data_IF_806780957844
#
_entry.id   IF_806780957844
#
_cell.length_a   1.000
_cell.length_b   1.000
_cell.length_c   1.000
_cell.angle_alpha   90.00
_cell.angle_beta   90.00
_cell.angle_gamma   90.00
#
_symmetry.space_group_name_H-M   'P 1'
#
loop_
_entity.id
_entity.type
_entity.pdbx_description
1 polymer ?
#
# COMPACT_ATOMS: atom_id res chain seq x y z
N UNK A 1 -17.54 2.42 -1.54
CA UNK A 1 -16.78 1.43 -2.06
C UNK A 1 -15.50 1.94 -2.10
N UNK A 2 -14.69 1.44 -1.04
CA UNK A 2 -13.05 1.75 -0.81
C UNK A 2 -12.56 0.09 -1.12
N UNK A 3 -12.42 0.42 -2.27
CA UNK A 3 -11.67 -1.37 -2.78
C UNK A 3 -11.08 -1.04 -3.68
N UNK A 4 -10.10 -0.22 -4.28
CA UNK A 4 -9.13 -0.37 -5.26
C UNK A 4 -8.81 -1.56 -6.06
N UNK A 5 -9.24 -2.60 -4.88
CA UNK A 5 -8.35 -3.72 -5.25
C UNK A 5 -9.07 -4.40 -6.68
N UNK A 6 -10.64 -4.34 -6.66
CA UNK A 6 -10.92 -4.97 -8.35
C UNK A 6 -10.08 -3.92 -9.47
N UNK A 7 -9.81 -3.16 -9.16
CA UNK A 7 -9.49 -2.20 -10.82
C UNK A 7 -7.80 -2.65 -10.54
N UNK A 8 -7.12 -2.68 -9.40
CA UNK A 8 -6.05 -2.98 -9.46
C UNK A 8 -5.92 -4.38 -9.90
N UNK A 9 -6.60 -5.59 -9.65
CA UNK A 9 -6.53 -6.65 -10.33
C UNK A 9 -6.62 -6.83 -11.40
N UNK A 10 -7.61 -5.84 -11.87
CA UNK A 10 -8.19 -5.90 -13.59
C UNK A 10 -7.13 -5.41 -14.44
N UNK A 11 -5.97 -3.96 -13.86
CA UNK A 11 -4.73 -3.84 -14.36
C UNK A 11 -3.96 -5.07 -14.24
N UNK A 12 -3.23 -5.73 -13.28
CA UNK A 12 -2.42 -6.34 -13.25
C UNK A 12 -2.81 -7.78 -14.03
N UNK A 13 -3.98 -7.92 -13.96
CA UNK A 13 -3.93 -9.45 -15.37
C UNK A 13 -4.24 -8.88 -16.55
N UNK A 14 -4.23 -7.53 -16.85
CA UNK A 14 -3.95 -7.61 -18.04
C UNK A 14 -3.36 -7.17 -18.46
N UNK A 15 -2.22 -6.38 -17.75
CA UNK A 15 -0.41 -6.54 -18.05
C UNK A 15 -0.08 -7.96 -18.36
N UNK A 16 -0.24 -8.93 -17.68
CA UNK A 16 0.47 -10.30 -17.56
C UNK A 16 -0.35 -10.87 -18.84
N UNK A 17 -1.76 -10.76 -19.15
CA UNK A 17 -2.15 -11.60 -20.55
C UNK A 17 -1.63 -11.00 -21.57
N UNK A 18 -1.43 -9.65 -21.63
CA UNK A 18 -0.77 -8.72 -22.57
C UNK A 18 0.39 -8.96 -22.78
N UNK A 19 1.25 -9.80 -22.28
CA UNK A 19 2.80 -10.15 -22.18
C UNK A 19 3.73 -9.09 -21.79
N UNK A 20 2.76 -7.30 -21.22
CA UNK A 20 3.65 -5.94 -21.00
C UNK A 20 4.34 -6.26 -19.93
N UNK A 21 4.31 -6.95 -19.04
CA UNK A 21 4.97 -7.05 -18.05
C UNK A 21 5.19 -8.68 -17.56
N UNK A 22 6.47 -9.10 -17.29
CA UNK A 22 6.77 -10.46 -16.74
C UNK A 22 5.91 -10.85 -15.81
N UNK A 23 6.00 -9.76 -14.79
CA UNK A 23 5.44 -9.86 -13.03
C UNK A 23 5.22 -8.59 -12.92
N UNK A 24 4.02 -9.29 -11.85
CA UNK A 24 3.63 -7.91 -11.18
C UNK A 24 3.86 -8.13 -9.58
N UNK A 25 4.64 -7.29 -8.99
CA UNK A 25 4.75 -7.10 -7.93
C UNK A 25 3.80 -6.44 -6.48
N UNK A 26 2.83 -6.85 -5.87
CA UNK A 26 1.59 -6.78 -5.17
C UNK A 26 1.96 -6.67 -3.59
N UNK A 27 0.69 -7.10 -3.12
CA UNK A 27 0.34 -7.64 -1.48
C UNK A 27 -0.49 -8.49 -1.82
N UNK A 28 -0.34 -9.40 -0.64
CA UNK A 28 -1.17 -10.92 -0.35
C UNK A 28 -1.37 -10.46 1.09
N UNK A 29 -2.73 -11.48 1.34
CA UNK A 29 -2.60 -11.82 2.87
C UNK A 29 -1.40 -12.30 3.36
N UNK A 30 -1.01 -11.91 4.65
CA UNK A 30 -0.08 -12.40 5.14
C UNK A 30 -0.64 -14.15 6.68
N UNK A 31 -0.20 -14.29 7.05
CA UNK A 31 -0.23 -14.99 8.03
C UNK A 31 -0.79 -14.78 9.50
N UNK A 32 -0.88 -13.60 9.40
CA UNK A 32 -1.47 -13.02 10.72
C UNK A 32 -2.40 -11.97 9.84
N UNK A 33 -3.75 -12.39 10.85
CA UNK A 33 -5.17 -11.31 10.28
C UNK A 33 -4.97 -9.87 9.69
N UNK A 34 -3.75 -9.19 10.44
CA UNK A 34 -3.73 -7.57 10.51
C UNK A 34 -2.33 -7.74 9.36
N UNK A 35 -1.64 -8.41 9.26
CA UNK A 35 -0.36 -8.73 8.04
C UNK A 35 -0.34 -8.70 7.06
N UNK A 36 0.18 -7.89 5.90
CA UNK A 36 -0.06 -7.77 4.80
C UNK A 36 1.23 -8.89 4.58
N UNK A 37 1.90 -8.91 3.36
CA UNK A 37 2.90 -9.38 2.45
C UNK A 37 3.54 -9.59 0.97
N UNK A 38 4.36 -8.91 0.39
CA UNK A 38 5.18 -8.75 -0.86
C UNK A 38 4.02 -9.91 -1.41
N UNK A 39 3.84 -10.13 -2.60
CA UNK A 39 3.87 -11.14 -3.50
C UNK A 39 4.63 -10.48 -4.76
N UNK A 40 4.98 -11.79 -5.37
CA UNK A 40 5.56 -11.41 -6.85
C UNK A 40 4.81 -12.41 -7.89
N UNK A 41 4.00 -12.04 -8.79
CA UNK A 41 3.03 -12.55 -9.51
C UNK A 41 3.29 -13.14 -10.86
N UNK A 42 3.57 -14.18 -11.73
CA UNK A 42 4.03 -14.29 -12.83
C UNK A 42 2.33 -14.66 -13.42
N UNK A 43 1.55 -15.36 -12.90
CA UNK A 43 0.20 -16.24 -14.03
C UNK A 43 -1.03 -14.82 -13.78
N UNK A 44 -1.61 -14.58 -14.64
CA UNK A 44 -3.03 -13.35 -14.57
C UNK A 44 -3.91 -14.33 -13.67
N UNK A 45 -3.97 -15.80 -13.54
CA UNK A 45 -4.91 -16.12 -12.45
C UNK A 45 -4.44 -15.93 -11.11
N UNK A 46 -3.48 -15.54 -10.96
CA UNK A 46 -3.07 -15.45 -9.29
C UNK A 46 -3.30 -13.64 -8.63
N UNK A 47 -3.59 -13.24 -9.65
CA UNK A 47 -3.90 -11.87 -9.62
C UNK A 47 -5.25 -11.97 -8.47
N UNK A 48 -6.11 -12.65 -8.34
CA UNK A 48 -6.61 -13.30 -7.22
C UNK A 48 -6.15 -12.90 -6.29
N UNK A 49 -4.91 -13.18 -5.59
CA UNK A 49 -4.67 -13.14 -4.32
C UNK A 49 -4.22 -12.21 -3.97
N UNK A 50 -4.35 -11.08 -4.95
CA UNK A 50 -3.88 -9.68 -4.65
C UNK A 50 -5.15 -8.96 -3.37
N UNK A 51 -4.50 -8.26 -2.98
CA UNK A 51 -5.41 -7.31 -1.82
C UNK A 51 -4.57 -5.95 -1.76
N UNK A 52 -5.65 -5.17 -1.20
CA UNK A 52 -5.71 -4.01 -0.98
C UNK A 52 -6.31 -3.02 0.36
N UNK A 53 -5.96 -3.19 1.41
CA UNK A 53 -6.41 -2.84 2.34
C UNK A 53 -5.36 -1.74 3.75
N UNK A 54 -5.49 -1.37 4.19
CA UNK A 54 -5.15 -0.74 5.44
C UNK A 54 -3.54 -1.37 6.06
N UNK A 55 -3.78 -2.39 5.92
CA UNK A 55 -1.94 -3.55 6.63
C UNK A 55 -1.09 -3.31 5.40
N UNK A 56 -1.29 -2.81 4.13
CA UNK A 56 -0.53 -2.83 3.15
C UNK A 56 0.67 -1.72 3.00
N UNK A 57 1.53 -2.03 4.23
CA UNK A 57 2.25 -0.77 4.56
C UNK A 57 3.27 -0.95 3.71
N UNK A 58 4.02 -2.19 3.31
CA UNK A 58 5.47 -2.79 3.25
C UNK A 58 5.59 -1.83 1.95
N UNK A 59 7.21 -0.92 1.62
CA UNK A 59 7.27 -0.50 0.34
C UNK A 59 8.14 -1.44 -0.60
N UNK A 60 7.04 -2.11 -1.68
CA UNK A 60 7.34 -2.83 -2.62
C UNK A 60 8.47 -2.50 -3.62
N UNK A 61 9.26 -1.33 -3.79
CA UNK A 61 9.96 -1.01 -3.96
C UNK A 61 11.42 -1.73 -3.66
N UNK A 62 10.95 -2.33 -2.69
CA UNK A 62 12.45 -2.83 -2.35
C UNK A 62 12.96 -4.67 -3.11
N UNK A 63 12.16 -4.84 -3.97
CA UNK A 63 11.81 -5.48 -4.37
C UNK A 63 12.21 -5.52 -5.62
N UNK A 64 12.37 -4.46 -6.41
CA UNK A 64 12.80 -4.05 -7.62
C UNK A 64 14.73 -4.40 -7.90
N UNK A 65 15.13 -3.95 -7.23
CA UNK A 65 16.87 -3.83 -6.88
C UNK A 65 17.21 -5.41 -7.83
N UNK A 66 18.34 -5.86 -8.50
CA UNK A 66 19.06 -6.51 -9.41
C UNK A 66 17.57 -7.31 -10.65
N UNK A 67 16.48 -6.57 -10.69
CA UNK A 67 15.74 -7.64 -11.63
C UNK A 67 15.98 -7.29 -12.87
N UNK A 68 15.90 -8.50 -13.56
CA UNK A 68 16.43 -8.07 -15.19
C UNK A 68 14.72 -8.07 -15.79
N UNK A 69 13.60 -8.93 -15.43
CA UNK A 69 12.28 -8.83 -15.64
C UNK A 69 11.59 -7.55 -16.23
N UNK A 70 10.50 -7.54 -16.89
CA UNK A 70 9.78 -6.35 -16.93
C UNK A 70 8.58 -6.43 -15.99
N UNK A 71 8.54 -5.39 -15.17
CA UNK A 71 7.84 -5.57 -13.73
C UNK A 71 6.29 -4.98 -13.81
N UNK A 72 5.45 -4.94 -13.63
CA UNK A 72 4.25 -4.22 -12.76
C UNK A 72 4.63 -4.11 -11.85
N UNK A 73 4.14 -2.59 -10.52
CA UNK A 73 4.40 -2.56 -9.93
C UNK A 73 3.12 -1.74 -8.59
N UNK A 74 2.57 -2.25 -8.14
CA UNK A 74 1.41 -1.58 -6.96
C UNK A 74 1.90 -0.50 -6.38
N UNK A 75 2.07 0.46 -6.30
CA UNK A 75 2.57 1.82 -5.99
C UNK A 75 1.53 2.72 -5.58
N UNK A 76 2.09 3.13 -4.09
CA UNK A 76 1.28 4.50 -3.05
C UNK A 76 1.66 5.58 -3.82
N UNK A 77 1.70 7.02 -3.26
CA UNK A 77 2.42 8.23 -3.28
C UNK A 77 3.62 8.03 -2.66
N UNK A 78 3.35 7.64 -1.79
CA UNK A 78 5.16 7.05 -0.97
C UNK A 78 5.88 5.98 -1.92
N UNK A 79 5.72 4.97 -2.28
CA UNK A 79 6.11 3.81 -2.61
C UNK A 79 6.94 4.65 -4.32
N UNK A 80 5.62 5.24 -5.24
CA UNK A 80 5.97 5.81 -6.37
C UNK A 80 7.13 6.85 -6.50
N UNK A 81 7.54 7.48 -4.98
CA UNK A 81 8.58 8.85 -4.70
C UNK A 81 9.76 7.87 -4.67
N UNK A 82 9.86 6.66 -3.67
CA UNK A 82 10.78 5.97 -3.81
C UNK A 82 11.26 5.34 -5.37
N UNK A 83 10.12 4.89 -6.04
CA UNK A 83 10.53 4.52 -7.19
C UNK A 83 11.71 5.60 -8.02
N UNK A 84 11.14 6.59 -8.44
CA UNK A 84 11.57 8.05 -8.54
C UNK A 84 13.42 7.76 -7.82
N UNK A 85 13.19 7.46 -6.79
CA UNK A 85 14.43 7.64 -5.73
C UNK A 85 15.59 6.17 -7.06
N UNK A 86 14.89 5.20 -6.82
CA UNK A 86 15.44 3.86 -7.59
C UNK A 86 15.92 4.11 -8.65
N UNK A 87 15.20 5.22 -9.83
CA UNK A 87 15.49 5.20 -11.14
C UNK A 87 16.69 6.04 -11.44
N UNK A 88 16.62 7.34 -10.39
CA UNK A 88 18.04 8.33 -10.32
C UNK A 88 19.21 7.62 -9.95
N UNK A 89 19.00 7.21 -9.10
CA UNK A 89 20.32 5.81 -8.66
C UNK A 89 20.72 4.56 -9.40
N UNK A 90 20.09 4.77 -10.94
CA UNK A 90 20.10 3.66 -11.39
C UNK A 90 20.25 2.09 -10.89
N UNK A 91 19.49 2.20 -10.34
CA UNK A 91 18.95 0.37 -9.38
C UNK A 91 18.54 -0.37 -10.04
N UNK A 92 16.86 0.40 -10.87
CA UNK A 92 15.99 0.21 -12.20
C UNK A 92 16.00 0.99 -13.06
N UNK A 93 15.82 0.43 -14.04
CA UNK A 93 15.13 1.13 -15.46
C UNK A 93 13.57 1.34 -15.88
N UNK A 94 13.39 2.95 -15.86
CA UNK A 94 11.85 3.12 -16.03
C UNK A 94 10.95 2.56 -17.04
N UNK A 95 12.00 2.25 -18.08
CA UNK A 95 11.45 1.27 -19.41
C UNK A 95 11.11 -0.32 -18.96
N UNK A 96 11.47 -0.99 -17.87
CA UNK A 96 11.33 -2.10 -17.23
C UNK A 96 10.51 -1.83 -16.20
N UNK A 97 9.53 -0.81 -16.13
CA UNK A 97 8.35 -0.54 -14.90
C UNK A 97 7.10 -0.42 -15.33
N UNK A 98 6.32 -0.65 -15.07
CA UNK A 98 4.62 -0.09 -15.40
C UNK A 98 4.01 -0.24 -14.25
N UNK A 99 3.68 1.07 -13.95
CA UNK A 99 3.55 1.47 -12.69
C UNK A 99 1.98 1.64 -12.44
N UNK A 100 1.12 0.93 -11.95
CA UNK A 100 -0.12 0.87 -11.01
C UNK A 100 -0.38 2.07 -10.15
N UNK A 101 -0.11 2.61 -9.69
CA UNK A 101 -1.05 3.98 -9.11
C UNK A 101 -2.11 3.73 -8.54
N UNK A 102 -2.07 3.78 -7.12
CA UNK A 102 -2.93 3.84 -6.28
C UNK A 102 -3.24 4.76 -5.32
N UNK A 103 -3.73 5.68 -5.43
CA UNK A 103 -4.28 6.78 -4.10
C UNK A 103 -4.61 6.78 -2.93
N UNK A 104 -4.20 6.88 -1.82
CA UNK A 104 -4.03 6.35 -0.94
C UNK A 104 -4.36 7.54 0.62
N UNK A 105 -5.01 6.50 1.47
CA UNK A 105 -5.97 7.57 2.59
C UNK A 105 -5.24 7.34 3.73
N UNK A 106 -3.71 6.76 3.59
CA UNK A 106 -3.35 6.43 4.89
C UNK A 106 -3.05 4.94 4.96
N UNK A 107 -2.05 4.44 5.74
CA UNK A 107 -2.14 3.09 6.20
C UNK A 107 -1.65 2.91 7.65
N UNK A 108 -2.59 1.85 8.24
CA UNK A 108 -2.59 1.51 9.83
C UNK A 108 -1.65 1.07 10.14
N UNK A 109 -1.08 1.75 11.71
CA UNK A 109 -0.17 1.61 12.54
C UNK A 109 0.42 0.01 12.61
N UNK A 110 1.35 -0.47 12.87
CA UNK A 110 1.48 -1.92 13.25
C UNK A 110 0.93 -2.48 14.64
N UNK A 111 0.97 -1.69 15.59
CA UNK A 111 0.55 -1.78 16.63
C UNK A 111 -0.83 -1.35 17.20
N UNK A 112 -1.35 0.09 16.37
CA UNK A 112 -2.52 0.83 16.58
C UNK A 112 -4.05 -0.71 17.14
N UNK A 113 -3.66 -1.87 15.71
CA UNK A 113 -4.73 -2.66 15.50
C UNK A 113 -4.73 -3.74 16.61
N UNK A 114 -3.18 -4.28 16.86
CA UNK A 114 -3.65 -5.61 18.08
C UNK A 114 -3.78 -4.47 19.54
N UNK A 115 -3.32 -3.16 19.71
CA UNK A 115 -3.74 -2.46 20.86
C UNK A 115 -5.12 -2.44 21.24
N UNK A 116 -5.97 -1.92 20.02
CA UNK A 116 -7.14 -1.83 20.16
C UNK A 116 -8.07 -2.93 20.49
N UNK A 117 -7.96 -4.70 20.03
CA UNK A 117 -7.79 -5.53 20.29
C UNK A 117 -7.77 -6.59 21.97
N UNK A 118 -6.87 -5.48 22.00
CA UNK A 118 -6.12 -5.85 23.35
C UNK A 118 -5.27 -7.36 23.05
N UNK A 119 -4.67 -7.28 22.23
CA UNK A 119 -3.48 -8.22 22.34
C UNK A 119 -3.53 -9.07 20.74
N UNK A 120 -3.09 -10.20 20.65
CA UNK A 120 -3.52 -10.78 19.13
C UNK A 120 -4.93 -10.48 18.50
N UNK A 121 -4.72 -10.04 17.00
CA UNK A 121 -5.56 -10.15 16.19
C UNK A 121 -6.23 -11.71 15.71
N UNK A 122 -7.66 -11.70 15.86
CA UNK A 122 -7.87 -13.12 15.39
C UNK A 122 -8.71 -12.61 14.28
N UNK A 123 -9.19 -12.03 14.18
CA UNK A 123 -9.99 -11.19 12.87
C UNK A 123 -9.67 -9.59 12.33
N UNK A 124 -10.23 -9.56 11.00
CA UNK A 124 -9.71 -8.28 10.40
C UNK A 124 -10.91 -8.06 9.40
N UNK A 125 -11.23 -7.08 9.32
CA UNK A 125 -12.58 -6.57 8.06
C UNK A 125 -12.30 -5.13 8.27
N UNK A 126 -12.17 -4.72 6.74
CA UNK A 126 -12.16 -3.28 6.24
C UNK A 126 -13.25 -2.87 5.44
N UNK A 127 -14.21 -2.50 5.73
CA UNK A 127 -15.43 -1.95 4.86
C UNK A 127 -15.13 0.02 5.26
N UNK A 128 -15.16 0.61 3.72
CA UNK A 128 -14.87 2.07 4.05
C UNK A 128 -13.96 2.33 4.55
N UNK A 129 -13.82 3.34 5.36
CA UNK A 129 -12.63 3.71 6.59
C UNK A 129 -13.21 3.45 7.58
N UNK A 130 -14.09 1.78 7.65
CA UNK A 130 -14.33 1.28 9.11
C UNK A 130 -13.44 0.30 8.87
N UNK A 131 -12.30 0.04 9.98
CA UNK A 131 -11.57 -0.98 10.45
C UNK A 131 -12.69 -1.83 11.75
N UNK A 132 -12.69 -3.22 11.39
CA UNK A 132 -12.98 -3.58 12.02
C UNK A 132 -12.03 -4.47 12.84
N UNK A 133 -11.62 -5.30 14.67
CA UNK A 133 -10.69 -5.97 14.91
C UNK A 133 -11.38 -6.93 15.60
N UNK A 134 -10.74 -8.34 15.93
CA UNK A 134 -11.45 -9.02 17.15
C UNK A 134 -10.45 -9.46 17.52
N UNK A 135 -10.09 -9.47 19.03
CA UNK A 135 -9.23 -10.04 19.88
C UNK A 135 -9.64 -10.02 21.39
N UNK A 136 -9.18 -10.14 22.36
CA UNK A 136 -9.04 -10.26 23.75
C UNK A 136 -10.04 -9.77 24.47
N UNK A 137 -9.69 -8.23 23.65
CA UNK A 137 -10.59 -7.32 24.77
C UNK A 137 -12.22 -7.06 23.64
N UNK A 138 -12.55 -8.22 22.67
CA UNK A 138 -13.97 -8.16 22.12
C UNK A 138 -13.62 -7.79 20.54
N UNK A 139 -15.30 -7.35 20.06
CA UNK A 139 -14.67 -6.80 18.88
C UNK A 139 -14.59 -5.55 18.75
N UNK A 140 -14.10 -4.20 18.23
CA UNK A 140 -13.94 -2.75 17.61
C UNK A 140 -14.16 -2.57 16.58
N UNK A 141 -14.63 -1.52 16.66
CA UNK A 141 -14.98 -0.87 15.15
C UNK A 141 -14.22 0.53 15.36
N UNK A 142 -13.51 0.97 14.15
CA UNK A 142 -12.51 2.09 13.85
C UNK A 142 -12.29 2.82 13.09
N UNK A 143 -12.31 4.50 12.55
CA UNK A 143 -11.97 5.10 11.95
C UNK A 143 -10.44 4.63 11.35
N UNK A 144 -10.54 4.50 10.20
CA UNK A 144 -8.88 4.15 9.56
C UNK A 144 -7.99 5.49 9.78
N UNK A 145 -8.91 7.30 9.88
CA UNK A 145 -7.82 8.25 10.59
C UNK A 145 -7.13 7.78 11.72
N UNK A 146 -8.08 7.09 13.09
CA UNK A 146 -7.97 7.31 14.22
C UNK A 146 -6.48 6.12 14.06
N UNK A 147 -6.40 5.25 13.41
CA UNK A 147 -5.32 4.56 13.08
C UNK A 147 -3.87 4.87 12.27
N UNK A 148 -3.86 5.78 12.37
CA UNK A 148 -3.16 6.01 10.97
C UNK A 148 -1.51 5.87 11.40
N UNK A 149 -0.61 5.42 10.93
CA UNK A 149 1.20 5.34 10.84
C UNK A 149 1.11 6.81 10.95
N UNK A 150 2.25 7.51 12.08
CA UNK A 150 2.99 8.94 12.16
C UNK A 150 2.99 9.33 10.92
N UNK A 151 4.13 8.83 9.78
CA UNK A 151 4.30 9.39 8.91
C UNK A 151 2.70 9.51 7.47
N UNK A 152 1.92 8.69 7.82
CA UNK A 152 0.44 8.97 6.97
C UNK A 152 -0.30 9.73 7.39
N UNK A 153 0.16 10.34 8.93
CA UNK A 153 -1.01 11.10 9.66
C UNK A 153 -0.40 12.99 8.97
N UNK A 154 0.55 13.23 8.46
CA UNK A 154 1.41 14.42 7.76
C UNK A 154 1.90 14.34 6.78
N UNK A 155 1.39 13.53 5.84
CA UNK A 155 1.67 12.71 4.47
C UNK A 155 1.03 13.76 3.28
N UNK A 156 1.43 14.99 2.56
CA UNK A 156 1.28 15.66 1.55
C UNK A 156 1.44 15.12 0.17
N UNK A 157 1.78 13.62 0.02
CA UNK A 157 1.38 13.62 -1.10
C UNK A 157 1.01 11.52 -0.84
N UNK A 158 -0.39 11.81 -0.90
CA UNK A 158 -1.10 10.77 -1.10
C UNK A 158 -1.61 10.06 -2.65
N UNK A 159 -1.22 11.10 -3.46
CA UNK A 159 -1.74 10.41 -5.30
C UNK A 159 -0.07 10.03 -5.51
N UNK A 160 -0.23 8.83 -6.38
CA UNK A 160 1.04 8.68 -7.15
C UNK A 160 1.78 9.49 -7.79
N UNK A 161 2.92 10.30 -7.59
CA UNK A 161 3.57 11.05 -8.39
C UNK A 161 4.08 10.76 -9.87
N UNK A 162 4.33 9.20 -9.86
CA UNK A 162 4.50 8.74 -11.26
C UNK A 162 3.80 7.72 -11.19
N UNK A 163 2.76 7.41 -12.49
CA UNK A 163 1.92 6.34 -12.53
C UNK A 163 2.16 6.03 -14.02
N UNK A 164 1.95 4.86 -14.59
CA UNK A 164 1.24 4.52 -16.17
C UNK A 164 -0.25 3.78 -15.98
N UNK A 165 -1.15 3.36 -15.44
CA UNK A 165 -2.24 3.14 -14.73
C UNK A 165 -2.59 3.41 -13.59
N UNK A 166 -3.65 3.98 -13.56
CA UNK A 166 -3.96 4.27 -12.16
C UNK A 166 -5.22 3.61 -11.71
N UNK A 167 -5.48 3.15 -10.23
CA UNK A 167 -6.43 2.34 -9.96
C UNK A 167 -7.32 2.71 -8.63
N UNK A 168 -7.80 3.77 -9.19
CA UNK A 168 -9.25 4.54 -8.59
C UNK A 168 -8.87 6.13 -8.72
N UNK A 169 -9.63 7.37 -8.31
CA UNK A 169 -9.72 8.31 -8.24
C UNK A 169 -8.67 9.14 -7.51
N UNK A 170 -8.21 10.52 -7.71
CA UNK A 170 -7.07 10.86 -6.99
C UNK A 170 -7.68 11.53 -5.78
N UNK A 171 -7.29 11.18 -4.47
CA UNK A 171 -8.02 11.62 -3.33
C UNK A 171 -6.90 13.00 -3.11
N UNK A 172 -8.00 14.05 -2.45
CA UNK A 172 -7.58 15.29 -1.58
C UNK A 172 -6.10 15.15 -1.02
N UNK A 173 -5.02 15.89 -1.72
CA UNK A 173 -4.18 16.21 -0.45
C UNK A 173 -4.02 16.67 0.99
N UNK A 174 -3.46 16.19 1.71
CA UNK A 174 -3.11 17.22 3.01
C UNK A 174 -2.25 18.61 2.98
N UNK A 175 -2.92 19.32 3.55
CA UNK A 175 -2.35 20.24 3.84
C UNK A 175 -1.76 20.47 5.64
N UNK A 176 -0.88 19.58 6.25
CA UNK A 176 -1.23 19.45 7.66
C UNK A 176 -0.34 20.93 8.49
N UNK A 177 -0.61 21.76 9.20
CA UNK A 177 -0.93 23.20 9.64
C UNK A 177 0.78 22.96 10.48
N UNK A 178 1.62 22.13 10.75
CA UNK A 178 2.80 21.89 11.50
C UNK A 178 3.09 20.18 11.21
N UNK A 179 3.54 19.87 10.02
CA UNK A 179 4.68 18.56 9.30
C UNK A 179 5.65 18.33 10.41
N UNK A 180 5.69 19.00 11.09
CA UNK A 180 7.01 19.22 11.95
C UNK A 180 7.58 18.82 13.52
N UNK A 181 6.41 18.85 13.69
CA UNK A 181 5.44 18.70 15.24
C UNK A 181 6.34 17.74 16.34
N UNK A 182 6.49 16.28 15.43
CA UNK A 182 7.54 15.56 15.95
C UNK A 182 8.97 15.32 16.24
N UNK A 183 9.73 16.77 15.48
CA UNK A 183 10.67 17.11 15.92
C UNK A 183 10.73 18.04 16.73
N UNK A 184 10.05 18.92 16.61
CA UNK A 184 9.71 19.96 17.96
C UNK A 184 10.08 19.45 18.80
N UNK A 185 8.86 18.14 19.22
CA UNK A 185 8.86 17.47 20.44
C UNK A 185 10.29 17.00 20.99
N UNK A 186 10.99 16.15 20.29
CA UNK A 186 12.05 16.16 20.59
C UNK A 186 13.47 17.10 20.90
N UNK A 187 13.25 18.40 20.71
CA UNK A 187 13.85 19.24 20.73
C UNK A 187 13.76 20.51 22.11
N UNK A 188 12.41 19.33 22.72
CA UNK A 188 12.01 20.44 24.03
C UNK A 188 12.59 19.09 25.39
#
# INVERSE_FOLDING_TARGET
MSGNIDRIKEIARGLLESEKVDVVIGFKKGTLPVMSEPTIIRKASDTKDLIWDATCRLNLCNYLTGRKDRIGIIAKGCDARNIVGHIVENKIKRDQLVIIGVPCTGMADKKALPDLAGGEVTAYAEAGDQITVKGPAGEKTVSRADVLQSNCRTCIQRNPVIFDEMAGEPVEELAPDNRFADVEAIAS
#
